data_IF_594901535397
#
_entry.id   IF_594901535397
#
_cell.length_a   1.000
_cell.length_b   1.000
_cell.length_c   1.000
_cell.angle_alpha   90.00
_cell.angle_beta   90.00
_cell.angle_gamma   90.00
#
_symmetry.space_group_name_H-M   'P 1'
#
loop_
_entity.id
_entity.type
_entity.pdbx_description
1 polymer ?
2 non-polymer ?
3 non-polymer ?
4 water ?
#
# COMPACT_ATOMS: atom_id res chain seq x y z
N UNK A 1 9.26 23.65 22.41
CA UNK A 1 8.80 23.72 20.99
C UNK A 1 8.47 22.33 20.46
N UNK A 2 7.35 22.23 19.74
CA UNK A 2 6.80 20.92 19.31
C UNK A 2 7.37 20.42 18.00
N UNK A 3 8.19 21.23 17.37
CA UNK A 3 8.97 20.77 16.24
C UNK A 3 8.23 20.71 14.92
N UNK A 4 8.71 19.82 14.07
CA UNK A 4 8.28 19.79 12.69
C UNK A 4 7.28 18.66 12.50
N UNK A 5 6.05 19.00 12.13
CA UNK A 5 4.97 18.00 12.06
C UNK A 5 4.16 18.03 10.77
N UNK A 6 4.52 18.92 9.84
CA UNK A 6 3.83 19.01 8.56
C UNK A 6 4.79 19.37 7.42
N UNK A 7 4.59 18.73 6.26
CA UNK A 7 5.24 19.12 5.03
C UNK A 7 4.15 19.18 3.97
N UNK A 8 4.05 20.31 3.28
CA UNK A 8 3.23 20.37 2.07
C UNK A 8 4.17 20.22 0.89
N UNK A 9 4.07 19.06 0.25
CA UNK A 9 4.95 18.68 -0.83
C UNK A 9 4.24 18.84 -2.14
N UNK A 10 4.65 19.84 -2.92
CA UNK A 10 4.10 20.07 -4.25
C UNK A 10 4.56 18.93 -5.15
N UNK A 11 3.62 18.33 -5.89
CA UNK A 11 3.93 17.25 -6.82
C UNK A 11 3.27 17.42 -8.20
N UNK A 12 3.85 16.72 -9.17
CA UNK A 12 3.33 16.70 -10.53
C UNK A 12 2.05 15.89 -10.64
N UNK A 13 1.90 14.90 -9.76
CA UNK A 13 0.78 13.98 -9.86
C UNK A 13 0.52 13.45 -8.47
N UNK A 14 -0.58 13.92 -7.87
CA UNK A 14 -0.92 13.54 -6.49
C UNK A 14 -1.28 12.05 -6.40
N UNK A 15 -2.10 11.59 -7.34
CA UNK A 15 -2.54 10.20 -7.37
C UNK A 15 -1.35 9.24 -7.38
N UNK A 16 -0.39 9.51 -8.25
CA UNK A 16 0.81 8.66 -8.40
C UNK A 16 1.70 8.69 -7.16
N UNK A 17 1.91 9.91 -6.61
CA UNK A 17 2.69 10.07 -5.39
C UNK A 17 2.03 9.34 -4.23
N UNK A 18 0.70 9.49 -4.10
CA UNK A 18 -0.03 8.80 -3.02
C UNK A 18 0.14 7.28 -3.06
N UNK A 19 -0.07 6.70 -4.24
CA UNK A 19 -0.09 5.25 -4.33
C UNK A 19 1.31 4.66 -4.05
N UNK A 20 2.35 5.38 -4.48
CA UNK A 20 3.74 5.00 -4.20
C UNK A 20 4.02 5.04 -2.69
N UNK A 21 3.58 6.11 -2.04
CA UNK A 21 3.80 6.26 -0.59
C UNK A 21 3.03 5.23 0.23
N UNK A 22 1.83 4.89 -0.24
CA UNK A 22 1.05 3.80 0.37
C UNK A 22 1.73 2.46 0.22
N UNK A 23 2.12 2.12 -1.00
CA UNK A 23 2.69 0.81 -1.28
C UNK A 23 4.02 0.56 -0.59
N UNK A 24 4.95 1.50 -0.72
CA UNK A 24 6.33 1.28 -0.27
C UNK A 24 6.64 1.81 1.14
N UNK A 25 5.88 2.80 1.60
CA UNK A 25 6.23 3.43 2.87
C UNK A 25 5.12 3.37 3.91
N UNK A 26 4.04 2.69 3.56
CA UNK A 26 2.98 2.43 4.52
C UNK A 26 2.21 3.64 5.02
N UNK A 27 2.26 4.75 4.29
CA UNK A 27 1.52 5.95 4.67
C UNK A 27 0.03 5.72 4.43
N UNK A 28 -0.81 6.45 5.16
CA UNK A 28 -2.28 6.33 5.09
C UNK A 28 -2.92 7.67 4.71
N UNK A 29 -3.84 7.63 3.73
CA UNK A 29 -4.49 8.85 3.24
C UNK A 29 -5.70 9.16 4.11
N UNK A 30 -5.73 10.37 4.67
CA UNK A 30 -6.84 10.72 5.55
C UNK A 30 -7.86 11.67 4.89
N UNK A 31 -7.60 12.07 3.65
CA UNK A 31 -8.52 12.94 2.94
C UNK A 31 -7.94 13.40 1.63
N UNK A 32 -8.83 13.76 0.71
CA UNK A 32 -8.46 14.30 -0.59
C UNK A 32 -9.36 15.48 -0.97
N UNK A 33 -8.92 16.27 -1.94
CA UNK A 33 -9.78 17.19 -2.67
C UNK A 33 -9.57 16.91 -4.15
N UNK A 34 -10.50 16.17 -4.75
CA UNK A 34 -10.36 15.71 -6.13
C UNK A 34 -9.00 15.06 -6.36
N UNK A 35 -8.35 15.46 -7.43
CA UNK A 35 -7.01 14.95 -7.75
C UNK A 35 -5.92 15.99 -7.41
N UNK A 36 -6.36 17.08 -6.79
CA UNK A 36 -5.46 18.19 -6.55
C UNK A 36 -4.69 18.09 -5.24
N UNK A 37 -5.19 17.26 -4.32
CA UNK A 37 -4.72 17.33 -2.94
C UNK A 37 -5.02 16.03 -2.19
N UNK A 38 -4.05 15.56 -1.40
CA UNK A 38 -4.21 14.37 -0.56
C UNK A 38 -3.49 14.58 0.74
N UNK A 39 -4.10 14.18 1.85
CA UNK A 39 -3.47 14.29 3.15
C UNK A 39 -2.99 12.92 3.54
N UNK A 40 -1.67 12.78 3.67
CA UNK A 40 -1.07 11.51 4.08
C UNK A 40 -0.56 11.62 5.51
N UNK A 41 -0.57 10.50 6.22
CA UNK A 41 -0.14 10.41 7.63
C UNK A 41 0.82 9.25 7.76
N UNK A 42 1.83 9.40 8.62
CA UNK A 42 2.66 8.27 9.01
C UNK A 42 2.20 7.76 10.37
N UNK A 43 2.89 6.75 10.88
CA UNK A 43 2.51 6.12 12.14
C UNK A 43 2.66 7.00 13.37
N UNK A 44 3.51 8.02 13.28
CA UNK A 44 3.80 8.94 14.38
C UNK A 44 2.98 10.22 14.33
N UNK A 45 2.08 10.33 13.36
CA UNK A 45 1.23 11.51 13.25
C UNK A 45 1.79 12.67 12.44
N UNK A 46 2.94 12.47 11.79
CA UNK A 46 3.44 13.50 10.87
C UNK A 46 2.44 13.62 9.73
N UNK A 47 2.16 14.86 9.29
CA UNK A 47 1.22 15.11 8.20
C UNK A 47 1.97 15.53 6.94
N UNK A 48 1.88 14.69 5.91
CA UNK A 48 2.47 15.03 4.62
C UNK A 48 1.35 15.28 3.63
N UNK A 49 1.11 16.54 3.26
CA UNK A 49 0.11 16.81 2.25
C UNK A 49 0.74 16.89 0.87
N UNK A 50 0.08 16.27 -0.10
CA UNK A 50 0.56 16.26 -1.47
C UNK A 50 -0.33 17.21 -2.23
N UNK A 51 0.25 18.15 -2.96
CA UNK A 51 -0.53 19.17 -3.62
C UNK A 51 -0.08 19.28 -5.07
N UNK A 52 -1.03 19.14 -6.00
CA UNK A 52 -0.71 19.27 -7.42
C UNK A 52 -0.15 20.65 -7.69
N UNK A 53 0.91 20.69 -8.47
CA UNK A 53 1.48 21.94 -8.94
C UNK A 53 1.87 21.85 -10.39
N UNK A 54 2.14 23.01 -10.98
CA UNK A 54 2.61 23.06 -12.35
C UNK A 54 4.11 23.26 -12.37
N UNK A 55 4.76 22.57 -13.32
CA UNK A 55 6.18 22.69 -13.53
C UNK A 55 6.99 22.51 -12.25
N UNK A 56 6.76 21.37 -11.63
CA UNK A 56 7.32 21.09 -10.33
C UNK A 56 8.79 20.66 -10.43
N UNK A 57 9.66 21.40 -9.77
CA UNK A 57 11.07 21.04 -9.70
C UNK A 57 11.65 21.34 -8.32
N UNK A 58 12.41 20.40 -7.77
CA UNK A 58 13.09 20.60 -6.49
C UNK A 58 14.59 20.76 -6.66
N UNK A 59 15.26 21.46 -5.72
CA UNK A 59 16.71 21.50 -5.78
C UNK A 59 17.24 20.07 -5.80
N UNK A 60 18.37 19.88 -6.47
CA UNK A 60 18.92 18.56 -6.75
C UNK A 60 19.17 17.73 -5.50
N UNK A 61 19.60 18.39 -4.43
CA UNK A 61 19.87 17.67 -3.18
C UNK A 61 18.68 17.61 -2.20
N UNK A 62 17.52 18.16 -2.59
CA UNK A 62 16.34 18.05 -1.72
C UNK A 62 15.90 16.59 -1.62
N UNK A 63 15.58 16.13 -0.40
CA UNK A 63 14.94 14.82 -0.25
C UNK A 63 14.17 14.69 1.06
N UNK A 64 13.28 13.71 1.07
CA UNK A 64 12.50 13.34 2.24
C UNK A 64 12.96 11.97 2.73
N UNK A 65 13.27 11.86 4.02
CA UNK A 65 13.87 10.63 4.53
C UNK A 65 12.96 9.77 5.41
N UNK A 66 13.00 8.47 5.16
CA UNK A 66 12.21 7.45 5.87
C UNK A 66 13.15 6.46 6.54
N UNK A 67 13.53 6.72 7.80
CA UNK A 67 14.45 5.83 8.50
C UNK A 67 13.83 4.47 8.78
N UNK A 68 14.68 3.45 8.80
CA UNK A 68 14.23 2.08 9.02
C UNK A 68 14.81 1.51 10.30
N UNK A 69 14.17 0.46 10.81
CA UNK A 69 14.57 -0.13 12.09
C UNK A 69 15.84 -0.95 11.98
N UNK A 70 16.16 -1.38 10.76
CA UNK A 70 17.34 -2.23 10.52
C UNK A 70 17.86 -2.09 9.09
N UNK A 71 19.10 -2.53 8.88
CA UNK A 71 19.68 -2.56 7.54
C UNK A 71 19.00 -3.60 6.64
N UNK A 72 18.49 -4.68 7.22
CA UNK A 72 17.72 -5.68 6.48
C UNK A 72 16.45 -5.07 5.88
N UNK A 73 15.82 -4.17 6.63
CA UNK A 73 14.61 -3.48 6.14
C UNK A 73 14.91 -2.51 5.01
N UNK A 74 16.07 -1.85 5.06
CA UNK A 74 16.53 -1.00 3.97
C UNK A 74 16.70 -1.85 2.72
N UNK A 75 17.36 -2.99 2.86
CA UNK A 75 17.60 -3.92 1.75
C UNK A 75 16.28 -4.36 1.11
N UNK A 76 15.29 -4.67 1.94
CA UNK A 76 14.01 -5.17 1.48
C UNK A 76 13.29 -4.14 0.60
N UNK A 77 13.20 -2.88 1.06
CA UNK A 77 12.56 -1.82 0.26
C UNK A 77 13.30 -1.59 -1.05
N UNK A 78 14.63 -1.53 -0.97
CA UNK A 78 15.49 -1.47 -2.16
C UNK A 78 15.19 -2.58 -3.17
N UNK A 79 15.20 -3.82 -2.69
CA UNK A 79 14.95 -5.01 -3.53
C UNK A 79 13.56 -4.92 -4.17
N UNK A 80 12.55 -4.55 -3.39
CA UNK A 80 11.20 -4.50 -3.92
C UNK A 80 11.03 -3.40 -4.94
N UNK A 81 11.63 -2.24 -4.68
CA UNK A 81 11.59 -1.13 -5.65
C UNK A 81 12.24 -1.55 -6.97
N UNK A 82 13.42 -2.17 -6.90
CA UNK A 82 14.14 -2.68 -8.07
C UNK A 82 13.29 -3.67 -8.87
N UNK A 83 12.73 -4.68 -8.18
CA UNK A 83 11.87 -5.68 -8.82
C UNK A 83 10.63 -5.08 -9.45
N UNK A 84 10.18 -3.98 -8.90
CA UNK A 84 8.97 -3.32 -9.37
C UNK A 84 9.25 -2.25 -10.42
N UNK A 85 10.50 -2.14 -10.85
CA UNK A 85 10.84 -1.31 -12.00
C UNK A 85 11.34 0.08 -11.72
N UNK A 86 11.62 0.37 -10.44
CA UNK A 86 12.23 1.63 -10.07
C UNK A 86 13.75 1.50 -10.11
N UNK A 87 14.40 2.56 -10.55
CA UNK A 87 15.84 2.55 -10.72
C UNK A 87 16.53 2.93 -9.40
N UNK A 88 17.06 1.92 -8.74
CA UNK A 88 17.72 2.15 -7.48
C UNK A 88 19.06 1.44 -7.54
N UNK A 89 20.05 2.00 -6.87
CA UNK A 89 21.31 1.31 -6.69
C UNK A 89 21.26 0.65 -5.30
N UNK A 90 22.17 -0.30 -5.04
CA UNK A 90 22.19 -0.88 -3.69
C UNK A 90 22.44 0.19 -2.63
N UNK A 91 22.00 -0.07 -1.38
CA UNK A 91 22.29 0.90 -0.31
C UNK A 91 23.79 0.97 -0.02
N UNK A 92 24.25 2.14 0.41
CA UNK A 92 25.67 2.32 0.73
C UNK A 92 25.86 2.74 2.20
N UNK A 93 26.97 2.32 2.79
CA UNK A 93 27.35 2.73 4.16
C UNK A 93 28.06 4.08 4.15
N UNK A 94 27.34 5.16 4.40
CA UNK A 94 27.93 6.50 4.37
C UNK A 94 27.95 7.18 5.73
N UNK A 96 25.00 6.74 7.43
CA UNK A 96 23.99 5.73 7.59
C UNK A 96 24.00 4.79 6.38
N UNK A 97 23.32 3.66 6.50
CA UNK A 97 23.18 2.74 5.38
C UNK A 97 21.97 3.26 4.60
N UNK A 98 22.23 3.78 3.38
CA UNK A 98 21.31 4.68 2.68
C UNK A 98 21.18 4.41 1.17
N UNK A 99 19.97 4.57 0.64
CA UNK A 99 19.85 4.73 -0.80
C UNK A 99 18.78 5.77 -1.09
N UNK A 100 18.74 6.21 -2.34
CA UNK A 100 17.76 7.18 -2.77
C UNK A 100 16.92 6.61 -3.90
N UNK A 101 15.71 7.16 -4.05
CA UNK A 101 14.84 6.80 -5.16
C UNK A 101 14.08 8.03 -5.63
N UNK A 102 13.98 8.20 -6.94
CA UNK A 102 13.20 9.28 -7.52
C UNK A 102 11.77 8.82 -7.53
N UNK A 103 10.92 9.52 -6.78
CA UNK A 103 9.55 9.08 -6.53
C UNK A 103 8.57 9.64 -7.54
N UNK A 104 7.49 8.88 -7.82
CA UNK A 104 6.36 9.41 -8.58
C UNK A 104 5.91 10.76 -8.02
N UNK A 105 5.65 11.70 -8.91
CA UNK A 105 5.31 13.06 -8.50
C UNK A 105 6.48 14.03 -8.51
N UNK A 106 7.70 13.51 -8.65
CA UNK A 106 8.86 14.38 -8.94
C UNK A 106 9.68 14.90 -7.78
N UNK A 107 9.89 14.05 -6.77
CA UNK A 107 10.79 14.36 -5.65
C UNK A 107 11.57 13.11 -5.26
N UNK A 108 12.68 13.31 -4.56
CA UNK A 108 13.57 12.23 -4.17
C UNK A 108 13.28 11.82 -2.74
N UNK A 109 13.29 10.51 -2.49
CA UNK A 109 13.13 9.96 -1.18
C UNK A 109 14.43 9.27 -0.76
N UNK A 110 14.79 9.45 0.49
CA UNK A 110 15.92 8.73 1.08
C UNK A 110 15.42 7.61 2.00
N UNK A 111 16.09 6.45 1.93
CA UNK A 111 15.73 5.33 2.78
C UNK A 111 17.02 4.93 3.48
N UNK A 112 17.00 4.88 4.81
CA UNK A 112 18.24 4.65 5.55
C UNK A 112 18.04 3.99 6.90
N UNK A 113 19.13 3.45 7.42
CA UNK A 113 19.23 3.00 8.80
C UNK A 113 20.59 3.43 9.37
N UNK B 2 -24.64 -4.17 -15.56
CA UNK B 2 -23.22 -4.17 -15.09
C UNK B 2 -22.84 -5.29 -14.14
N UNK B 3 -23.76 -6.20 -13.88
CA UNK B 3 -23.47 -7.39 -13.07
C UNK B 3 -23.04 -7.09 -11.65
N UNK B 4 -22.03 -7.82 -11.18
CA UNK B 4 -21.59 -7.75 -9.78
C UNK B 4 -20.48 -6.71 -9.64
N UNK B 5 -20.75 -5.66 -8.87
CA UNK B 5 -19.82 -4.52 -8.79
C UNK B 5 -19.59 -4.07 -7.35
N UNK B 6 -20.21 -4.76 -6.41
CA UNK B 6 -20.07 -4.36 -5.02
C UNK B 6 -20.04 -5.54 -4.09
N UNK B 7 -19.14 -5.48 -3.11
CA UNK B 7 -19.11 -6.43 -2.02
C UNK B 7 -18.94 -5.65 -0.74
N UNK B 8 -19.85 -5.85 0.22
CA UNK B 8 -19.69 -5.30 1.56
C UNK B 8 -19.17 -6.40 2.46
N UNK B 9 -17.90 -6.26 2.84
CA UNK B 9 -17.25 -7.26 3.68
C UNK B 9 -17.16 -6.77 5.12
N UNK B 10 -17.95 -7.40 5.98
CA UNK B 10 -17.85 -7.22 7.42
C UNK B 10 -16.51 -7.78 7.87
N UNK B 11 -15.77 -7.00 8.66
CA UNK B 11 -14.46 -7.42 9.13
C UNK B 11 -14.27 -7.04 10.59
N UNK B 12 -13.26 -7.66 11.19
CA UNK B 12 -12.93 -7.45 12.57
C UNK B 12 -12.18 -6.10 12.79
N UNK B 13 -11.50 -5.62 11.76
CA UNK B 13 -10.63 -4.45 11.89
C UNK B 13 -10.48 -3.82 10.53
N UNK B 14 -11.21 -2.73 10.31
CA UNK B 14 -11.26 -2.05 9.03
C UNK B 14 -9.89 -1.47 8.65
N UNK B 15 -9.25 -0.83 9.61
CA UNK B 15 -7.95 -0.20 9.38
C UNK B 15 -6.92 -1.21 8.89
N UNK B 16 -6.82 -2.35 9.58
CA UNK B 16 -5.88 -3.43 9.20
C UNK B 16 -6.18 -4.07 7.84
N UNK B 17 -7.47 -4.29 7.56
CA UNK B 17 -7.88 -4.86 6.29
C UNK B 17 -7.59 -3.85 5.16
N UNK B 18 -7.90 -2.58 5.39
CA UNK B 18 -7.60 -1.54 4.39
C UNK B 18 -6.11 -1.49 4.07
N UNK B 19 -5.27 -1.43 5.08
CA UNK B 19 -3.83 -1.28 4.83
C UNK B 19 -3.24 -2.50 4.10
N UNK B 20 -3.75 -3.70 4.42
CA UNK B 20 -3.36 -4.95 3.74
C UNK B 20 -3.71 -4.88 2.26
N UNK B 21 -4.93 -4.45 1.96
CA UNK B 21 -5.39 -4.41 0.58
C UNK B 21 -4.65 -3.37 -0.24
N UNK B 22 -4.30 -2.24 0.39
CA UNK B 22 -3.47 -1.21 -0.25
C UNK B 22 -2.08 -1.72 -0.56
N UNK B 23 -1.45 -2.37 0.41
CA UNK B 23 -0.05 -2.74 0.29
C UNK B 23 0.16 -3.86 -0.72
N UNK B 24 -0.66 -4.91 -0.61
CA UNK B 24 -0.44 -6.12 -1.38
C UNK B 24 -1.22 -6.19 -2.68
N UNK B 25 -2.38 -5.52 -2.74
CA UNK B 25 -3.30 -5.72 -3.86
C UNK B 25 -3.62 -4.45 -4.65
N UNK B 26 -3.05 -3.35 -4.18
CA UNK B 26 -3.14 -2.07 -4.87
C UNK B 26 -4.52 -1.45 -4.95
N UNK B 27 -5.42 -1.80 -4.04
CA UNK B 27 -6.70 -1.10 -3.99
C UNK B 27 -6.52 0.33 -3.47
N UNK B 28 -7.46 1.21 -3.81
CA UNK B 28 -7.42 2.61 -3.36
C UNK B 28 -8.66 2.91 -2.50
N UNK B 29 -8.47 3.73 -1.47
CA UNK B 29 -9.57 4.11 -0.61
C UNK B 29 -10.19 5.42 -1.08
N UNK B 30 -11.49 5.40 -1.36
CA UNK B 30 -12.17 6.61 -1.76
C UNK B 30 -12.99 7.24 -0.63
N UNK B 31 -12.96 6.65 0.56
CA UNK B 31 -13.70 7.22 1.68
C UNK B 31 -13.75 6.37 2.93
N UNK B 32 -13.94 7.02 4.07
CA UNK B 32 -14.03 6.33 5.36
C UNK B 32 -15.07 6.99 6.28
N UNK B 33 -15.58 6.21 7.24
CA UNK B 33 -16.30 6.77 8.40
C UNK B 33 -15.56 6.31 9.66
N UNK B 34 -14.53 7.06 10.06
CA UNK B 34 -13.71 6.69 11.22
C UNK B 34 -13.06 5.35 10.97
N UNK B 35 -13.06 4.48 11.98
CA UNK B 35 -12.57 3.10 11.80
C UNK B 35 -13.71 2.09 11.56
N UNK B 36 -14.91 2.59 11.30
CA UNK B 36 -16.09 1.74 11.13
C UNK B 36 -16.31 1.30 9.69
N UNK B 37 -15.76 2.04 8.74
CA UNK B 37 -16.14 1.90 7.34
C UNK B 37 -15.05 2.44 6.42
N UNK B 38 -14.76 1.70 5.36
CA UNK B 38 -13.82 2.14 4.34
C UNK B 38 -14.31 1.65 2.99
N UNK B 39 -14.30 2.54 2.01
CA UNK B 39 -14.68 2.22 0.66
C UNK B 39 -13.42 2.04 -0.19
N UNK B 40 -13.20 0.80 -0.64
CA UNK B 40 -12.08 0.47 -1.50
C UNK B 40 -12.54 0.28 -2.94
N UNK B 41 -11.71 0.70 -3.88
CA UNK B 41 -11.98 0.59 -5.31
C UNK B 41 -10.81 -0.06 -6.04
N UNK B 42 -11.11 -0.86 -7.06
CA UNK B 42 -10.08 -1.25 -8.02
C UNK B 42 -10.13 -0.36 -9.28
N UNK B 43 -9.39 -0.72 -10.32
CA UNK B 43 -9.32 0.09 -11.54
C UNK B 43 -10.56 0.04 -12.41
N UNK B 44 -11.37 -1.00 -12.22
CA UNK B 44 -12.50 -1.29 -13.09
C UNK B 44 -13.82 -0.91 -12.45
N UNK B 45 -13.73 -0.12 -11.39
CA UNK B 45 -14.91 0.38 -10.70
C UNK B 45 -15.58 -0.61 -9.78
N UNK B 46 -14.90 -1.71 -9.43
CA UNK B 46 -15.48 -2.61 -8.44
C UNK B 46 -15.36 -1.93 -7.09
N UNK B 47 -16.43 -1.96 -6.30
CA UNK B 47 -16.42 -1.34 -4.98
C UNK B 47 -16.44 -2.39 -3.89
N UNK B 48 -15.39 -2.43 -3.08
CA UNK B 48 -15.30 -3.36 -1.95
C UNK B 48 -15.32 -2.57 -0.65
N UNK B 49 -16.48 -2.48 0.00
CA UNK B 49 -16.58 -1.73 1.26
C UNK B 49 -16.22 -2.63 2.43
N UNK B 50 -15.49 -2.08 3.39
CA UNK B 50 -15.10 -2.79 4.60
C UNK B 50 -15.89 -2.18 5.74
N UNK B 51 -16.52 -3.05 6.54
CA UNK B 51 -17.41 -2.58 7.60
C UNK B 51 -17.11 -3.32 8.91
N UNK B 52 -16.91 -2.56 9.99
CA UNK B 52 -16.61 -3.16 11.29
C UNK B 52 -17.81 -3.95 11.82
N UNK B 53 -17.55 -4.93 12.69
CA UNK B 53 -18.62 -5.48 13.51
C UNK B 53 -18.76 -6.97 13.58
N UNK B 54 -17.64 -7.66 13.84
CA UNK B 54 -17.62 -9.15 13.86
C UNK B 54 -18.51 -9.82 14.91
N UNK B 55 -19.40 -10.65 14.39
CA UNK B 55 -20.17 -11.55 15.22
C UNK B 55 -19.81 -12.97 14.82
N UNK B 56 -19.51 -13.19 13.53
CA UNK B 56 -19.29 -14.54 12.99
C UNK B 56 -18.19 -14.67 11.92
N UNK B 57 -17.59 -15.86 11.83
CA UNK B 57 -16.59 -16.17 10.82
C UNK B 57 -17.23 -16.45 9.47
N UNK B 58 -16.52 -16.11 8.38
CA UNK B 58 -17.00 -16.43 7.04
C UNK B 58 -16.94 -17.95 6.89
N UNK B 59 -17.83 -18.53 6.04
CA UNK B 59 -17.71 -19.94 5.70
C UNK B 59 -16.28 -20.21 5.22
N UNK B 60 -15.75 -21.38 5.55
CA UNK B 60 -14.32 -21.62 5.33
C UNK B 60 -13.89 -21.58 3.86
N UNK B 61 -14.81 -21.95 2.96
CA UNK B 61 -14.50 -21.92 1.53
C UNK B 61 -14.75 -20.57 0.86
N UNK B 62 -15.29 -19.61 1.61
CA UNK B 62 -15.53 -18.28 1.08
C UNK B 62 -14.21 -17.57 0.75
N UNK B 63 -14.11 -16.98 -0.43
CA UNK B 63 -12.94 -16.18 -0.75
C UNK B 63 -13.17 -15.16 -1.85
N UNK B 64 -12.34 -14.11 -1.82
CA UNK B 64 -12.35 -13.07 -2.83
C UNK B 64 -11.07 -13.20 -3.66
N UNK B 65 -11.21 -13.23 -4.99
CA UNK B 65 -10.11 -13.52 -5.91
C UNK B 65 -9.58 -12.31 -6.65
N UNK B 66 -8.25 -12.16 -6.62
CA UNK B 66 -7.52 -11.03 -7.20
C UNK B 66 -6.56 -11.57 -8.26
N UNK B 67 -6.99 -11.64 -9.53
CA UNK B 67 -6.11 -12.22 -10.56
C UNK B 67 -4.89 -11.36 -10.84
N UNK B 68 -3.82 -12.01 -11.31
CA UNK B 68 -2.56 -11.37 -11.54
C UNK B 68 -2.16 -11.54 -13.00
N UNK B 69 -1.27 -10.68 -13.49
CA UNK B 69 -0.92 -10.63 -14.90
C UNK B 69 -0.04 -11.78 -15.35
N UNK B 70 0.63 -12.41 -14.40
CA UNK B 70 1.62 -13.46 -14.70
C UNK B 70 1.81 -14.33 -13.47
N UNK B 71 2.38 -15.50 -13.66
CA UNK B 71 2.78 -16.37 -12.56
C UNK B 71 3.89 -15.72 -11.71
N UNK B 72 4.78 -14.99 -12.37
CA UNK B 72 5.80 -14.24 -11.64
C UNK B 72 5.19 -13.27 -10.61
N UNK B 73 4.13 -12.57 -11.00
CA UNK B 73 3.42 -11.66 -10.10
C UNK B 73 2.74 -12.36 -8.94
N UNK B 74 2.19 -13.55 -9.18
CA UNK B 74 1.66 -14.42 -8.12
C UNK B 74 2.77 -14.78 -7.12
N UNK B 75 3.90 -15.25 -7.65
CA UNK B 75 5.07 -15.61 -6.83
C UNK B 75 5.56 -14.43 -6.00
N UNK B 76 5.59 -13.26 -6.62
CA UNK B 76 6.05 -12.05 -5.94
C UNK B 76 5.18 -11.74 -4.71
N UNK B 77 3.86 -11.81 -4.88
CA UNK B 77 2.97 -11.51 -3.77
C UNK B 77 3.11 -12.57 -2.68
N UNK B 78 3.17 -13.82 -3.11
CA UNK B 78 3.41 -14.94 -2.18
C UNK B 78 4.67 -14.73 -1.33
N UNK B 79 5.79 -14.43 -1.99
CA UNK B 79 7.09 -14.19 -1.36
C UNK B 79 7.04 -13.06 -0.33
N UNK B 80 6.45 -11.93 -0.74
CA UNK B 80 6.40 -10.74 0.10
C UNK B 80 5.48 -10.94 1.30
N UNK B 81 4.35 -11.60 1.07
CA UNK B 81 3.49 -12.00 2.20
C UNK B 81 4.23 -12.88 3.21
N UNK B 82 4.92 -13.90 2.71
CA UNK B 82 5.70 -14.80 3.56
C UNK B 82 6.75 -14.03 4.35
N UNK B 83 7.49 -13.15 3.66
CA UNK B 83 8.56 -12.36 4.29
C UNK B 83 8.01 -11.42 5.35
N UNK B 84 6.82 -10.89 5.09
CA UNK B 84 6.20 -9.92 5.96
C UNK B 84 5.41 -10.54 7.12
N UNK B 85 5.48 -11.86 7.25
CA UNK B 85 4.92 -12.55 8.42
C UNK B 85 3.55 -13.20 8.25
N UNK B 86 3.01 -13.21 7.04
CA UNK B 86 1.70 -13.83 6.77
C UNK B 86 1.88 -15.30 6.47
N UNK B 87 0.88 -16.10 6.81
CA UNK B 87 1.00 -17.54 6.67
C UNK B 87 0.51 -18.01 5.30
N UNK B 88 1.47 -18.33 4.44
CA UNK B 88 1.19 -18.75 3.08
C UNK B 88 1.99 -20.00 2.75
N UNK B 89 1.50 -20.76 1.79
CA UNK B 89 2.26 -21.86 1.23
C UNK B 89 2.53 -21.57 -0.25
N UNK B 90 3.43 -22.35 -0.88
CA UNK B 90 3.74 -22.15 -2.30
C UNK B 90 2.49 -22.27 -3.15
N UNK B 91 2.39 -21.44 -4.20
CA UNK B 91 1.25 -21.54 -5.12
C UNK B 91 1.27 -22.90 -5.84
N UNK B 92 0.10 -23.35 -6.28
CA UNK B 92 -0.05 -24.65 -6.95
C UNK B 92 -0.59 -24.47 -8.35
N UNK B 93 -0.13 -25.33 -9.26
CA UNK B 93 -0.65 -25.33 -10.62
C UNK B 93 -1.91 -26.16 -10.77
N UNK B 94 -3.03 -25.50 -11.01
CA UNK B 94 -4.19 -26.15 -11.64
C UNK B 94 -4.25 -25.74 -13.11
N UNK B 96 -5.58 -22.76 -12.73
CA UNK B 96 -4.79 -21.55 -12.56
C UNK B 96 -3.63 -21.76 -11.58
N UNK B 97 -2.64 -20.88 -11.62
CA UNK B 97 -1.56 -20.87 -10.65
C UNK B 97 -2.04 -20.05 -9.45
N UNK B 98 -2.22 -20.70 -8.30
CA UNK B 98 -3.07 -20.14 -7.24
C UNK B 98 -2.47 -20.31 -5.85
N UNK B 99 -2.64 -19.30 -4.99
CA UNK B 99 -2.54 -19.54 -3.55
C UNK B 99 -3.57 -18.74 -2.77
N UNK B 100 -3.70 -19.04 -1.47
CA UNK B 100 -4.65 -18.35 -0.60
C UNK B 100 -3.95 -17.71 0.59
N UNK B 101 -4.51 -16.62 1.07
CA UNK B 101 -4.02 -15.97 2.29
C UNK B 101 -5.21 -15.45 3.11
N UNK B 102 -5.12 -15.53 4.43
CA UNK B 102 -6.13 -14.93 5.30
C UNK B 102 -5.81 -13.46 5.48
N UNK B 103 -6.71 -12.59 5.04
CA UNK B 103 -6.50 -11.16 5.21
C UNK B 103 -6.77 -10.72 6.64
N UNK B 104 -5.99 -9.77 7.17
CA UNK B 104 -6.39 -9.09 8.40
C UNK B 104 -7.83 -8.66 8.25
N UNK B 105 -8.61 -8.79 9.30
CA UNK B 105 -10.06 -8.53 9.21
C UNK B 105 -10.87 -9.81 9.23
N UNK B 106 -10.32 -10.88 8.65
CA UNK B 106 -10.92 -12.20 8.79
C UNK B 106 -11.66 -12.74 7.57
N UNK B 107 -11.13 -12.51 6.36
CA UNK B 107 -11.64 -13.18 5.16
C UNK B 107 -10.47 -13.66 4.29
N UNK B 108 -10.73 -14.71 3.51
CA UNK B 108 -9.70 -15.31 2.67
C UNK B 108 -9.64 -14.67 1.30
N UNK B 109 -8.41 -14.45 0.83
CA UNK B 109 -8.13 -13.92 -0.49
C UNK B 109 -7.46 -14.99 -1.34
N UNK B 110 -7.92 -15.08 -2.58
CA UNK B 110 -7.34 -15.95 -3.58
C UNK B 110 -6.49 -15.09 -4.50
N UNK B 111 -5.28 -15.57 -4.80
CA UNK B 111 -4.33 -14.86 -5.68
C UNK B 111 -3.95 -15.84 -6.80
N UNK B 112 -4.17 -15.45 -8.05
CA UNK B 112 -4.02 -16.41 -9.14
C UNK B 112 -3.72 -15.81 -10.50
N UNK B 113 -3.12 -16.64 -11.36
CA UNK B 113 -2.94 -16.32 -12.77
C UNK B 113 -3.31 -17.58 -13.53
X LIG C 1 19.50 13.08 3.93
X LIG D 1 6.61 -4.35 6.16
X LIG D 1 7.68 -5.12 5.64
X LIG D 1 8.38 -4.32 4.55
X LIG D 1 7.47 -4.11 3.48
X LIG D 1 7.58 -2.74 3.01
X LIG D 1 7.93 -2.63 1.54
X LIG D 1 7.06 -3.42 0.72
X LIG D 1 6.55 -2.65 -0.33
X LIG D 1 6.26 -3.50 -1.52
X LIG D 1 5.76 -4.77 -1.15
X LIG D 1 4.35 -4.69 -0.98
X LIG D 1 3.75 -5.89 -1.63
X LIG D 1 4.02 -5.78 -3.02
X LIG D 1 3.26 -6.74 -3.76
X LIG D 1 2.88 -6.03 -5.05
X LIG D 1 3.63 -6.53 -6.15
X LIG D 1 4.35 -5.47 -6.79
X LIG D 1 4.18 -5.51 -8.30
X LIG D 1 3.84 -4.20 -8.78
X LIG E 1 -11.91 -19.62 -6.14
#
# INVERSE_FOLDING_TARGET
>A
AMGIKHLNLTVADVVAAREFLEKYFGLTCSGTRGNAFAVMRDNDGFILTLMKGKEVQYPKTFHVGFPQESEEQVDKINQRLKEDGFLVEPPKHAHAYTFYVEAPGGFTIEVMC
>B
AMGIKHLNLTVADVVAAREFLEKYFGLTCSGTRGNAFAVMRDNDGFILTLMKGKEVQYPKTFHVGFPQESEEQVDKINQRLKEDGFLVEPPKHAHAYTFYVEAPGGFTIEVMC
>C hetero
1 MG MG
>D hetero
1 P6G O1 C2 C3 O4 C5 C6 O7 C8 C9 O10 C11 C12 O13 C14 C15 O16 C17 C18 O19
>E hetero
1 MG MG
#
